data_IF_982006186528
#
_entry.id   IF_982006186528
#
_cell.length_a   1.000
_cell.length_b   1.000
_cell.length_c   1.000
_cell.angle_alpha   90.00
_cell.angle_beta   90.00
_cell.angle_gamma   90.00
#
_symmetry.space_group_name_H-M   'P 1'
#
loop_
_entity.id
_entity.type
_entity.pdbx_description
1 polymer ?
#
# COMPACT_ATOMS: atom_id res chain seq x y z
N UNK A 1 4.41 21.27 -2.43
CA UNK A 1 4.70 20.25 -1.65
C UNK A 1 3.25 19.09 -1.54
N UNK A 2 3.61 17.73 -1.81
CA UNK A 2 2.84 16.65 -1.64
C UNK A 2 2.35 16.76 -0.26
N UNK A 3 0.89 16.19 -0.24
CA UNK A 3 0.60 15.86 0.98
C UNK A 3 -0.77 14.57 1.08
N UNK A 4 -0.87 14.07 2.19
CA UNK A 4 -1.84 12.98 1.85
C UNK A 4 -2.91 12.71 1.21
N UNK A 5 -3.52 13.99 0.88
CA UNK A 5 -4.47 13.58 0.29
C UNK A 5 -4.44 13.17 -1.19
N UNK A 6 -3.21 14.11 -1.48
CA UNK A 6 -2.51 13.90 -3.04
C UNK A 6 -2.31 13.10 -3.18
N UNK A 7 -1.66 12.20 -2.33
CA UNK A 7 -1.04 10.39 -2.45
C UNK A 7 -2.23 9.71 -2.17
N UNK A 8 -3.59 9.90 -1.22
CA UNK A 8 -4.68 9.38 -1.59
C UNK A 8 -5.23 9.43 -2.88
N UNK A 9 -5.02 10.47 -3.68
CA UNK A 9 -6.02 10.76 -4.87
C UNK A 9 -5.45 10.08 -6.05
N UNK A 10 -3.88 9.73 -5.95
CA UNK A 10 -3.20 9.18 -6.75
C UNK A 10 -3.13 7.96 -6.97
N UNK A 11 -3.24 7.22 -5.71
CA UNK A 11 -3.37 5.78 -5.30
C UNK A 11 -4.92 5.63 -5.91
N UNK A 12 -5.78 6.38 -5.68
CA UNK A 12 -7.35 6.11 -6.17
C UNK A 12 -7.22 6.16 -7.65
N UNK A 13 -6.94 6.96 -8.11
CA UNK A 13 -7.22 6.79 -9.85
C UNK A 13 -6.29 5.70 -10.39
N UNK A 14 -5.76 5.42 -9.32
CA UNK A 14 -4.57 3.89 -10.10
C UNK A 14 -5.41 2.55 -9.66
N UNK A 15 -6.50 2.74 -8.22
CA UNK A 15 -7.28 1.20 -8.37
C UNK A 15 -8.21 0.78 -8.87
N UNK A 16 -8.60 2.15 -9.52
CA UNK A 16 -10.13 1.62 -10.00
C UNK A 16 -11.24 2.22 -8.97
N UNK A 17 -11.09 1.84 -8.27
CA UNK A 17 -12.07 2.80 -7.33
C UNK A 17 -12.58 3.96 -7.44
N UNK A 18 -13.78 3.98 -7.21
CA UNK A 18 -14.76 5.64 -6.79
C UNK A 18 -14.24 5.94 -5.53
N UNK A 19 -14.19 7.20 -5.55
CA UNK A 19 -14.24 7.88 -3.81
C UNK A 19 -15.15 7.48 -3.06
N UNK A 20 -16.50 7.18 -3.66
CA UNK A 20 -17.25 6.63 -2.38
C UNK A 20 -17.57 5.16 -2.20
N UNK A 21 -16.53 4.22 -3.15
CA UNK A 21 -16.21 2.79 -2.81
C UNK A 21 -15.09 2.80 -1.70
N UNK A 22 -14.11 3.68 -2.04
CA UNK A 22 -12.91 4.07 -0.94
C UNK A 22 -13.31 4.01 0.59
N UNK A 23 -14.64 5.30 0.60
CA UNK A 23 -15.10 5.43 1.73
C UNK A 23 -15.91 4.44 2.56
N UNK A 24 -16.56 3.57 1.63
CA UNK A 24 -17.49 2.41 2.41
C UNK A 24 -16.09 1.60 2.91
N UNK A 25 -15.19 1.23 1.83
CA UNK A 25 -14.23 -0.24 2.27
C UNK A 25 -13.58 0.59 3.56
N UNK A 26 -13.17 1.84 3.95
CA UNK A 26 -12.25 2.91 5.00
C UNK A 26 -13.46 2.96 6.15
N UNK A 27 -14.99 2.61 6.15
CA UNK A 27 -15.99 2.83 7.31
C UNK A 27 -15.75 4.49 7.36
N UNK A 28 -16.00 5.19 6.37
CA UNK A 28 -16.32 6.62 6.52
C UNK A 28 -17.29 6.67 5.19
N UNK A 29 -17.97 8.50 5.85
CA UNK A 29 -19.03 9.07 4.82
C UNK A 29 -17.74 9.45 3.47
N UNK A 30 -18.40 9.45 2.48
CA UNK A 30 -17.89 10.21 1.02
C UNK A 30 -17.71 11.62 1.30
N UNK A 31 -18.42 12.48 2.12
CA UNK A 31 -18.08 13.73 2.26
C UNK A 31 -16.65 13.89 3.42
N UNK A 32 -16.36 12.74 4.61
CA UNK A 32 -15.10 12.61 5.03
C UNK A 32 -14.08 12.32 4.38
N UNK A 33 -14.27 11.60 3.06
CA UNK A 33 -13.24 10.86 2.25
C UNK A 33 -13.20 12.36 1.26
N UNK A 34 -14.10 12.79 0.74
CA UNK A 34 -14.18 13.74 0.29
C UNK A 34 -13.18 15.06 0.72
N UNK A 35 -13.14 15.43 1.79
CA UNK A 35 -12.02 16.21 2.87
C UNK A 35 -10.96 15.71 2.86
N UNK A 36 -10.55 14.62 3.10
CA UNK A 36 -9.57 13.90 3.25
C UNK A 36 -8.88 13.92 1.81
N UNK A 37 -8.95 13.92 0.88
CA UNK A 37 -8.41 13.90 -0.78
C UNK A 37 -7.97 15.08 -0.94
N UNK A 38 -8.72 16.33 -0.40
CA UNK A 38 -8.69 17.84 -0.96
C UNK A 38 -7.58 18.17 0.09
N UNK A 39 -7.46 17.79 1.49
CA UNK A 39 -6.27 17.90 2.54
C UNK A 39 -6.85 18.78 3.85
N UNK A 40 -8.43 19.53 3.37
CA UNK A 40 -9.35 19.88 4.28
C UNK A 40 -9.39 19.25 5.32
N UNK A 41 -9.51 18.15 6.34
CA UNK A 41 -9.00 17.19 6.96
C UNK A 41 -7.90 16.55 7.21
N UNK A 42 -7.80 16.35 8.38
CA UNK A 42 -6.56 15.16 8.75
C UNK A 42 -6.99 13.57 9.08
N UNK A 43 -6.67 12.62 8.29
CA UNK A 43 -7.81 11.56 8.94
C UNK A 43 -6.79 11.16 10.33
N UNK A 44 -7.80 9.76 11.10
CA UNK A 44 -6.98 9.76 12.10
C UNK A 44 -6.29 8.89 11.80
N UNK A 45 -5.46 8.30 12.65
CA UNK A 45 -4.25 6.78 12.26
C UNK A 45 -5.10 5.95 11.72
N UNK A 46 -6.49 5.40 12.54
CA UNK A 46 -7.01 4.49 12.28
C UNK A 46 -7.55 4.29 10.46
N UNK A 47 -7.89 5.35 10.20
CA UNK A 47 -8.77 5.66 8.95
C UNK A 47 -7.56 5.53 7.90
N UNK A 48 -6.26 6.26 8.13
CA UNK A 48 -5.21 6.17 7.53
C UNK A 48 -4.69 4.60 6.89
N UNK A 49 -4.72 3.70 8.11
CA UNK A 49 -4.38 2.58 7.90
C UNK A 49 -5.31 1.90 7.21
N UNK A 50 -6.79 2.00 7.14
CA UNK A 50 -8.16 1.61 6.33
C UNK A 50 -7.95 1.58 5.21
N UNK A 51 -7.73 3.30 4.72
CA UNK A 51 -6.79 3.55 3.44
C UNK A 51 -5.95 3.08 2.79
N UNK A 52 -4.94 2.94 3.59
CA UNK A 52 -3.54 1.86 3.29
C UNK A 52 -3.69 0.63 2.66
N UNK A 53 -4.11 0.23 3.51
CA UNK A 53 -5.20 -1.69 3.00
C UNK A 53 -6.01 -1.35 1.59
N UNK A 54 -6.86 -0.77 2.02
CA UNK A 54 -7.98 -0.66 0.79
C UNK A 54 -7.00 -0.24 -0.38
N UNK A 55 -5.98 0.84 -0.05
CA UNK A 55 -5.11 1.35 -2.04
C UNK A 55 -3.79 0.20 -1.85
N UNK A 56 -3.91 -1.03 -0.79
CA UNK A 56 -2.85 -1.52 -1.42
C UNK A 56 -0.71 -1.05 -1.16
N UNK A 57 -1.08 -0.18 -0.20
CA UNK A 57 -0.14 0.68 0.31
C UNK A 57 0.07 0.67 2.11
N UNK A 58 1.10 1.53 2.27
CA UNK A 58 1.36 1.78 3.87
C UNK A 58 0.94 2.95 4.35
N UNK A 59 0.65 2.95 5.60
CA UNK A 59 0.48 4.04 6.48
C UNK A 59 1.49 4.92 5.93
N UNK A 60 2.91 4.89 6.20
CA UNK A 60 4.66 5.71 6.38
C UNK A 60 4.27 6.23 5.03
N UNK A 61 4.25 5.53 3.61
CA UNK A 61 3.99 6.39 1.99
C UNK A 61 2.96 7.47 2.31
N UNK A 62 1.40 6.97 3.02
CA UNK A 62 0.89 8.01 2.83
C UNK A 62 0.55 9.09 3.96
N UNK A 63 1.62 8.57 5.06
CA UNK A 63 1.57 10.16 5.73
C UNK A 63 3.26 10.80 5.43
N UNK A 64 4.10 10.08 4.88
CA UNK A 64 5.56 10.62 4.81
C UNK A 64 5.58 10.68 3.12
N UNK A 65 5.14 10.20 2.40
CA UNK A 65 5.49 9.87 0.43
C UNK A 65 6.52 8.75 1.29
N UNK A 66 7.09 8.40 1.91
CA UNK A 66 8.83 7.43 1.74
C UNK A 66 8.30 5.88 1.43
N UNK A 67 8.17 5.32 0.22
CA UNK A 67 8.65 4.24 0.20
C UNK A 67 9.18 3.82 1.29
N UNK A 68 8.17 2.39 1.62
CA UNK A 68 8.22 1.34 3.04
C UNK A 68 9.83 0.85 2.36
N UNK A 69 11.03 0.73 3.08
CA UNK A 69 11.94 0.39 2.98
C UNK A 69 12.12 -1.37 3.27
N UNK A 70 10.80 -2.03 3.44
CA UNK A 70 10.32 -3.14 2.95
C UNK A 70 9.78 -3.39 1.35
N UNK A 71 10.57 -2.36 0.69
CA UNK A 71 10.00 -2.76 -0.91
C UNK A 71 10.58 -4.39 -0.88
N UNK A 72 9.57 -4.51 -2.65
CA UNK A 72 9.30 -6.05 -2.89
C UNK A 72 11.08 -5.94 -3.16
N UNK A 73 11.82 -5.14 -3.72
CA UNK A 73 13.50 -4.80 -4.06
C UNK A 73 13.99 -5.51 -2.98
N UNK A 74 13.92 -5.02 -1.51
CA UNK A 74 14.76 -5.40 -0.62
C UNK A 74 13.89 -6.79 -0.61
N UNK A 75 13.02 -7.04 -0.43
CA UNK A 75 12.75 -8.55 -0.24
C UNK A 75 13.35 -9.80 -0.64
N UNK A 76 13.21 -9.15 -2.45
CA UNK A 76 13.72 -10.01 -3.42
C UNK A 76 15.19 -10.18 -3.34
N UNK A 77 15.91 -9.08 -3.06
CA UNK A 77 17.71 -9.11 -2.81
C UNK A 77 17.72 -9.92 -1.61
N UNK A 78 16.83 -9.98 -0.91
CA UNK A 78 17.37 -11.32 0.48
C UNK A 78 17.01 -12.21 0.20
N UNK A 79 16.11 -12.97 -0.63
CA UNK A 79 15.95 -13.88 -1.12
C UNK A 79 17.08 -14.38 -2.33
N UNK A 80 17.38 -14.03 -3.42
CA UNK A 80 17.91 -14.07 -3.76
C UNK A 80 19.49 -14.28 -3.45
N UNK A 81 19.89 -13.85 -2.58
CA UNK A 81 21.00 -13.73 -1.31
C UNK A 81 20.58 -15.17 -0.99
N UNK A 82 19.93 -15.10 -0.65
CA UNK A 82 19.26 -16.61 0.30
C UNK A 82 19.68 -18.29 -0.16
N UNK A 83 19.35 -17.94 -2.35
CA UNK A 83 19.17 -18.89 -2.97
C UNK A 83 20.17 -19.18 -3.70
N UNK A 84 21.58 -18.42 -3.57
CA UNK A 84 22.62 -18.81 -4.14
C UNK A 84 23.08 -20.08 -4.18
N UNK A 85 23.22 -20.60 -2.75
CA UNK A 85 24.01 -21.95 -2.63
C UNK A 85 22.38 -23.15 -2.75
N UNK A 86 21.40 -22.59 -3.34
CA UNK A 86 20.33 -23.47 -3.40
C UNK A 86 19.88 -24.49 -4.42
N UNK A 87 20.05 -25.52 -4.71
CA UNK A 87 19.58 -26.18 -5.78
C UNK A 87 18.69 -25.97 -6.67
N UNK A 88 18.27 -25.94 -7.69
CA UNK A 88 16.74 -25.53 -8.68
C UNK A 88 15.88 -26.46 -8.21
N UNK A 89 15.78 -27.28 -7.66
CA UNK A 89 14.49 -27.97 -7.02
C UNK A 89 14.16 -26.95 -5.61
N UNK A 90 15.04 -26.84 -4.67
CA UNK A 90 14.94 -25.70 -3.77
C UNK A 90 14.42 -24.66 -4.36
N UNK A 91 14.93 -23.59 -5.42
CA UNK A 91 14.74 -22.61 -5.93
C UNK A 91 13.19 -22.97 -6.14
N UNK A 92 12.97 -23.59 -6.92
CA UNK A 92 11.71 -23.75 -7.35
C UNK A 92 10.65 -23.69 -6.38
N UNK A 93 10.95 -24.75 -5.44
CA UNK A 93 9.78 -25.49 -3.89
C UNK A 93 9.46 -23.47 -3.29
N UNK A 94 10.63 -22.56 -3.23
CA UNK A 94 11.02 -21.58 -2.74
C UNK A 94 10.33 -20.49 -3.50
N UNK A 95 9.82 -20.55 -4.74
CA UNK A 95 9.42 -19.66 -6.03
C UNK A 95 8.04 -20.07 -5.90
N UNK A 96 7.43 -21.13 -5.71
CA UNK A 96 5.85 -21.54 -5.77
C UNK A 96 5.40 -21.03 -4.27
N UNK A 97 6.15 -21.28 -3.11
CA UNK A 97 5.75 -20.47 -1.75
C UNK A 97 5.19 -19.52 -1.37
N UNK A 98 6.41 -18.58 -2.44
CA UNK A 98 6.36 -17.25 -2.67
C UNK A 98 4.43 -16.57 -3.18
N UNK A 99 4.47 -17.54 -4.07
CA UNK A 99 3.61 -17.07 -5.34
C UNK A 99 2.01 -17.79 -4.55
N UNK A 100 1.81 -18.66 -3.50
CA UNK A 100 0.88 -19.24 -2.44
C UNK A 100 0.54 -18.11 -1.99
N UNK A 101 -0.64 -17.26 -2.08
CA UNK A 101 -1.98 -16.24 -1.33
C UNK A 101 -2.16 -17.11 -0.45
#
# INVERSE_FOLDING_TARGET
MEKIGDRILKLLKKSGYTQKELALMCGVTEAAMSRYIKNDREPKIEVVFNIATALNTTTEYLISGKESQDSFEDIYRLVARSTVSMSDKEKIKLINLLMEK
#
